data_IF_738779662178
#
_entry.id   IF_738779662178
#
_cell.length_a   1.000
_cell.length_b   1.000
_cell.length_c   1.000
_cell.angle_alpha   90.00
_cell.angle_beta   90.00
_cell.angle_gamma   90.00
#
_symmetry.space_group_name_H-M   'P 1'
#
loop_
_entity.id
_entity.type
_entity.pdbx_description
1 polymer ?
#
# COMPACT_ATOMS: atom_id res chain seq x y z
N UNK A 1 -6.90 -8.53 7.80
CA UNK A 1 -6.64 -7.60 7.10
C UNK A 1 -7.38 -6.92 5.78
N UNK A 2 -8.03 -5.92 5.99
CA UNK A 2 -9.10 -5.69 5.24
C UNK A 2 -8.51 -4.81 4.11
N UNK A 3 -8.97 -5.58 2.94
CA UNK A 3 -8.12 -4.94 2.04
C UNK A 3 -9.28 -4.02 1.45
N UNK A 4 -9.41 -2.74 1.72
CA UNK A 4 -10.11 -2.03 1.48
C UNK A 4 -9.65 -1.13 -0.28
N UNK A 5 -10.99 -1.22 -1.12
CA UNK A 5 -11.15 -1.27 -2.13
C UNK A 5 -10.88 0.30 -2.87
N UNK A 6 -9.64 0.96 -3.36
CA UNK A 6 -9.66 2.32 -3.57
C UNK A 6 -9.93 2.51 -5.05
N UNK A 7 -10.28 1.85 -5.91
CA UNK A 7 -9.86 1.83 -7.54
C UNK A 7 -11.04 2.94 -7.81
N UNK A 8 -11.92 3.17 -7.49
CA UNK A 8 -13.04 3.85 -7.86
C UNK A 8 -13.34 5.19 -7.55
N UNK A 9 -12.08 6.06 -6.66
CA UNK A 9 -12.42 7.07 -5.95
C UNK A 9 -11.87 8.57 -7.07
N UNK A 10 -12.83 9.37 -6.71
CA UNK A 10 -11.94 11.39 -7.61
C UNK A 10 -10.97 11.53 -7.07
N UNK A 11 -9.94 11.22 -8.19
CA UNK A 11 -8.34 12.40 -7.69
C UNK A 11 -8.89 13.95 -7.53
N UNK A 12 -8.00 14.18 -6.54
CA UNK A 12 -8.25 16.17 -6.64
C UNK A 12 -7.33 16.84 -7.25
N UNK A 13 -6.23 16.38 -6.78
CA UNK A 13 -4.75 17.34 -6.26
C UNK A 13 -3.50 16.67 -6.89
N UNK A 14 -2.66 17.25 -7.55
CA UNK A 14 -1.06 16.74 -7.47
C UNK A 14 -0.35 18.09 -7.56
N UNK A 15 0.40 18.33 -6.93
CA UNK A 15 1.38 19.55 -6.04
C UNK A 15 2.49 19.47 -6.13
N UNK A 16 3.22 20.29 -7.33
CA UNK A 16 4.63 20.60 -7.29
C UNK A 16 5.33 21.09 -6.14
N UNK A 17 6.84 21.23 -6.14
CA UNK A 17 7.67 21.98 -5.13
C UNK A 17 7.23 22.27 -3.79
N UNK A 18 8.50 21.46 -2.80
CA UNK A 18 8.50 22.65 -1.31
C UNK A 18 10.11 22.05 -1.65
N UNK A 19 10.90 23.44 -1.16
CA UNK A 19 12.26 23.01 -0.93
C UNK A 19 12.55 23.45 0.59
N UNK A 20 12.73 22.38 1.00
CA UNK A 20 13.31 22.19 2.49
C UNK A 20 14.82 21.40 2.67
N UNK A 21 15.25 22.43 3.02
CA UNK A 21 17.24 22.02 3.45
C UNK A 21 16.80 20.93 4.89
N UNK A 22 17.31 19.85 4.44
CA UNK A 22 17.39 18.58 5.36
C UNK A 22 18.62 18.51 6.66
N UNK A 23 18.00 18.49 7.92
CA UNK A 23 18.96 18.32 8.88
C UNK A 23 19.74 17.20 8.80
N UNK A 24 21.07 17.10 9.10
CA UNK A 24 22.20 16.00 8.74
C UNK A 24 21.31 14.26 9.00
N UNK A 25 20.19 14.44 10.20
CA UNK A 25 19.68 13.21 10.61
C UNK A 25 18.92 12.59 9.08
N UNK A 26 17.81 13.54 9.33
CA UNK A 26 16.87 13.51 8.33
C UNK A 26 17.38 13.06 7.10
N UNK A 27 18.95 13.62 6.23
CA UNK A 27 19.60 13.58 5.23
C UNK A 27 20.11 11.75 6.00
N UNK A 28 20.58 11.43 6.88
CA UNK A 28 20.83 9.80 6.76
C UNK A 28 19.61 9.12 6.48
N UNK A 29 18.40 9.42 6.99
CA UNK A 29 17.76 8.72 6.80
C UNK A 29 17.28 8.92 5.48
N UNK A 30 17.18 9.80 4.68
CA UNK A 30 17.06 9.82 3.15
C UNK A 30 17.57 9.00 2.70
N UNK A 31 19.09 8.60 2.81
CA UNK A 31 20.26 7.83 2.17
C UNK A 31 19.68 6.71 2.39
N UNK A 32 19.74 5.98 3.51
CA UNK A 32 18.84 4.40 3.97
C UNK A 32 17.59 4.05 2.94
N UNK A 33 16.52 4.87 3.35
CA UNK A 33 15.51 4.82 1.97
C UNK A 33 16.07 4.42 0.53
N UNK A 34 16.78 5.21 0.42
CA UNK A 34 17.21 5.30 -1.07
C UNK A 34 17.44 4.12 -1.12
N UNK A 35 18.74 3.75 -0.84
CA UNK A 35 19.57 2.38 -0.52
C UNK A 35 18.55 0.84 -0.06
N UNK A 36 17.69 1.18 0.42
CA UNK A 36 16.33 0.45 0.75
C UNK A 36 15.46 0.21 -0.57
N UNK A 37 15.19 1.42 -1.14
CA UNK A 37 14.49 1.12 -2.17
C UNK A 37 15.19 0.81 -3.33
N UNK A 38 16.25 1.26 -3.64
CA UNK A 38 16.78 0.45 -4.35
C UNK A 38 17.05 -0.73 -4.77
N UNK A 39 17.47 -1.42 -3.62
CA UNK A 39 17.77 -2.63 -3.05
C UNK A 39 16.58 -3.35 -3.34
N UNK A 40 15.15 -3.36 -3.07
CA UNK A 40 13.89 -4.27 -3.25
C UNK A 40 14.05 -3.63 -4.96
N UNK A 41 14.05 -3.03 -5.73
CA UNK A 41 14.13 -2.65 -7.04
C UNK A 41 14.63 -3.51 -7.38
N UNK A 42 15.92 -3.97 -7.13
CA UNK A 42 17.12 -5.10 -7.68
C UNK A 42 16.49 -6.54 -7.77
N UNK A 43 16.05 -6.85 -5.90
CA UNK A 43 15.33 -8.19 -6.01
C UNK A 43 14.57 -8.26 -7.00
N UNK A 44 13.47 -6.97 -6.68
CA UNK A 44 12.44 -7.31 -7.56
C UNK A 44 12.62 -8.19 -9.21
N UNK A 45 13.72 -7.01 -9.72
CA UNK A 45 14.00 -7.54 -11.12
C UNK A 45 14.67 -8.40 -11.16
N UNK A 46 15.54 -8.87 -10.45
CA UNK A 46 15.91 -10.30 -10.63
C UNK A 46 15.28 -11.36 -10.20
N UNK A 47 14.64 -11.29 -9.21
CA UNK A 47 13.59 -12.58 -9.20
C UNK A 47 12.42 -12.43 -10.35
N UNK A 48 12.21 -11.01 -10.85
CA UNK A 48 10.99 -11.62 -12.39
C UNK A 48 11.96 -11.87 -13.52
N UNK A 49 13.51 -11.66 -14.08
CA UNK A 49 14.17 -12.01 -14.12
C UNK A 49 14.32 -13.96 -14.95
N UNK A 50 14.78 -14.32 -13.01
CA UNK A 50 14.87 -15.77 -12.87
C UNK A 50 13.14 -16.24 -12.92
N UNK A 51 12.34 -16.06 -12.33
CA UNK A 51 11.06 -16.78 -12.77
C UNK A 51 10.70 -16.55 -14.04
N UNK A 52 10.71 -15.97 -15.21
CA UNK A 52 11.18 -15.29 -16.67
C UNK A 52 11.62 -16.79 -16.91
N UNK A 53 13.07 -16.68 -17.25
CA UNK A 53 13.63 -18.22 -17.50
C UNK A 53 13.33 -18.90 -17.10
N UNK A 54 12.90 -19.01 -15.68
CA UNK A 54 12.27 -20.56 -15.28
C UNK A 54 11.56 -20.96 -16.01
N UNK A 55 10.49 -20.03 -16.21
CA UNK A 55 8.99 -20.23 -16.49
C UNK A 55 9.60 -21.11 -18.34
N UNK A 56 10.44 -20.55 -19.04
CA UNK A 56 10.66 -20.85 -20.10
C UNK A 56 11.46 -22.30 -20.50
N UNK A 57 12.42 -22.62 -18.93
CA UNK A 57 12.68 -23.44 -18.88
C UNK A 57 12.29 -24.91 -19.01
N UNK A 58 11.02 -24.67 -18.08
CA UNK A 58 9.51 -25.18 -17.61
C UNK A 58 8.85 -25.78 -19.24
N UNK A 59 8.58 -24.48 -19.79
CA UNK A 59 7.77 -24.76 -21.16
C UNK A 59 8.70 -25.98 -22.31
N UNK A 60 9.98 -25.56 -22.29
CA UNK A 60 11.10 -25.73 -23.25
C UNK A 60 11.25 -27.62 -22.86
N UNK A 61 11.11 -27.95 -21.37
CA UNK A 61 11.54 -29.11 -20.64
C UNK A 61 10.17 -29.73 -21.78
N UNK A 62 8.75 -29.37 -20.92
CA UNK A 62 7.50 -29.85 -22.17
C UNK A 62 7.09 -30.02 -23.37
N UNK A 63 7.86 -29.12 -24.19
CA UNK A 63 7.72 -29.42 -25.23
C UNK A 63 9.11 -30.72 -25.88
N UNK A 64 10.22 -30.73 -25.02
CA UNK A 64 11.05 -31.59 -25.26
C UNK A 64 10.07 -33.11 -24.85
N UNK A 65 9.28 -32.99 -23.88
CA UNK A 65 8.73 -34.07 -23.48
C UNK A 65 8.05 -34.30 -24.45
N UNK A 66 7.14 -33.54 -25.23
CA UNK A 66 6.26 -34.14 -26.05
C UNK A 66 6.60 -34.80 -27.32
N UNK A 67 7.75 -34.48 -27.66
CA UNK A 67 8.71 -33.96 -29.28
C UNK A 67 8.93 -36.11 -29.24
N UNK A 68 9.98 -35.96 -27.99
CA UNK A 68 10.32 -37.14 -27.75
C UNK A 68 9.73 -38.42 -27.42
N UNK A 69 8.75 -38.50 -26.21
CA UNK A 69 7.54 -39.05 -25.59
C UNK A 69 6.47 -39.47 -26.58
N UNK A 70 5.84 -38.16 -27.23
CA UNK A 70 4.71 -38.58 -27.85
C UNK A 70 5.00 -38.80 -29.41
N UNK A 71 5.58 -37.92 -29.75
CA UNK A 71 5.90 -38.19 -31.33
C UNK A 71 7.17 -38.97 -31.77
N UNK A 72 8.11 -39.27 -31.03
CA UNK A 72 9.30 -40.48 -31.04
C UNK A 72 10.63 -40.07 -31.86
N UNK A 73 10.26 -38.72 -31.69
CA UNK A 73 11.86 -37.66 -32.35
C UNK A 73 12.87 -37.93 -31.79
N UNK A 74 14.32 -37.98 -32.23
CA UNK A 74 15.34 -37.68 -31.70
C UNK A 74 15.57 -36.22 -31.99
N UNK A 75 15.73 -35.57 -31.09
CA UNK A 75 16.24 -33.90 -31.14
C UNK A 75 17.52 -33.91 -31.05
N UNK A 76 18.37 -33.15 -31.25
CA UNK A 76 19.69 -33.09 -31.16
C UNK A 76 20.95 -34.55 -31.69
N UNK A 77 20.18 -35.49 -32.13
CA UNK A 77 20.92 -36.65 -32.93
C UNK A 77 21.34 -37.05 -31.27
N UNK A 78 20.20 -36.87 -30.05
CA UNK A 78 21.08 -37.98 -29.08
C UNK A 78 20.32 -38.75 -29.15
N UNK A 79 20.58 -39.33 -27.94
CA UNK A 79 19.90 -41.14 -27.84
C UNK A 79 19.09 -40.51 -26.89
N UNK A 80 17.43 -41.54 -27.38
CA UNK A 80 16.31 -40.92 -26.50
C UNK A 80 16.50 -40.78 -24.74
N UNK A 81 17.60 -41.35 -23.62
CA UNK A 81 17.74 -41.09 -22.84
C UNK A 81 18.35 -40.32 -22.12
N UNK A 82 19.60 -39.31 -22.99
CA UNK A 82 20.16 -38.48 -23.01
C UNK A 82 18.95 -36.97 -22.81
N UNK A 83 18.26 -37.21 -24.11
CA UNK A 83 16.88 -36.17 -24.20
C UNK A 83 16.32 -36.22 -22.91
N UNK A 84 15.75 -36.91 -22.43
CA UNK A 84 14.82 -37.39 -20.95
C UNK A 84 16.11 -36.86 -20.00
N UNK A 85 17.22 -37.54 -20.02
CA UNK A 85 17.84 -36.52 -18.91
C UNK A 85 18.07 -35.02 -19.09
N UNK A 86 17.84 -34.52 -20.32
CA UNK A 86 18.07 -32.97 -20.33
C UNK A 86 16.96 -32.29 -19.63
N UNK A 87 15.62 -32.82 -20.21
CA UNK A 87 14.27 -32.78 -20.02
C UNK A 87 14.38 -32.49 -18.65
N UNK A 88 14.55 -33.64 -17.64
CA UNK A 88 14.81 -33.42 -16.14
C UNK A 88 15.38 -32.13 -15.79
N UNK A 89 16.76 -32.23 -16.16
CA UNK A 89 17.81 -30.94 -15.76
C UNK A 89 17.15 -29.82 -15.95
N UNK A 90 16.74 -29.72 -17.36
CA UNK A 90 15.94 -28.30 -17.10
C UNK A 90 14.61 -28.15 -16.45
N UNK A 91 13.94 -29.31 -15.80
CA UNK A 91 13.12 -29.14 -14.91
C UNK A 91 13.19 -28.81 -13.61
N UNK A 92 14.21 -29.66 -13.05
CA UNK A 92 14.76 -29.41 -11.94
C UNK A 92 15.34 -27.75 -11.51
N UNK A 93 16.08 -27.55 -12.66
CA UNK A 93 17.00 -25.92 -12.88
C UNK A 93 16.00 -25.21 -12.53
N UNK A 94 14.65 -25.08 -13.13
CA UNK A 94 13.05 -24.21 -13.49
C UNK A 94 12.65 -24.14 -12.35
N UNK A 95 12.06 -24.98 -11.43
CA UNK A 95 11.93 -25.29 -10.45
C UNK A 95 12.48 -24.85 -9.41
N UNK A 96 14.09 -24.83 -8.94
CA UNK A 96 14.87 -24.30 -7.89
C UNK A 96 15.14 -22.83 -8.11
N UNK A 97 14.64 -22.49 -9.41
CA UNK A 97 15.35 -21.06 -10.11
C UNK A 97 13.89 -20.15 -9.56
N UNK A 98 12.81 -21.01 -9.57
CA UNK A 98 11.07 -20.18 -8.91
C UNK A 98 11.00 -20.41 -7.83
N UNK A 99 11.72 -21.66 -7.15
CA UNK A 99 11.88 -21.45 -5.52
C UNK A 99 12.67 -20.34 -4.76
N UNK A 100 14.05 -20.07 -5.32
CA UNK A 100 14.87 -19.12 -5.09
C UNK A 100 14.46 -17.82 -5.19
N UNK A 101 13.66 -17.24 -6.43
CA UNK A 101 13.19 -16.44 -6.47
C UNK A 101 11.99 -15.91 -5.63
N UNK A 102 11.25 -16.95 -5.31
CA UNK A 102 10.31 -17.07 -4.42
C UNK A 102 10.88 -16.35 -2.97
N UNK A 103 11.71 -16.99 -2.71
CA UNK A 103 12.63 -16.91 -1.59
C UNK A 103 13.30 -15.38 -1.26
N UNK A 104 13.87 -15.23 -2.33
CA UNK A 104 14.52 -13.71 -2.11
C UNK A 104 13.32 -12.45 -2.38
N UNK A 105 12.34 -12.69 -2.42
CA UNK A 105 11.02 -11.96 -3.01
C UNK A 105 10.48 -11.61 -1.59
N UNK A 106 10.56 -13.27 -0.93
CA UNK A 106 9.68 -12.95 0.83
C UNK A 106 10.66 -12.18 1.50
N UNK A 107 12.16 -13.04 1.37
CA UNK A 107 13.20 -12.32 2.11
C UNK A 107 13.72 -10.88 2.00
N UNK A 108 12.93 -10.20 0.92
CA UNK A 108 13.50 -8.76 0.65
C UNK A 108 13.53 -8.07 1.98
N UNK A 109 14.10 -6.74 1.81
CA UNK A 109 14.26 -6.02 3.01
C UNK A 109 12.38 -5.43 3.47
N UNK A 110 11.73 -5.12 4.54
CA UNK A 110 11.03 -5.08 4.77
C UNK A 110 10.31 -2.83 5.10
N UNK A 111 9.89 -2.78 4.31
CA UNK A 111 9.82 -1.10 4.74
C UNK A 111 9.03 -1.46 6.45
N UNK A 112 9.62 -0.39 6.89
CA UNK A 112 9.51 0.42 8.39
C UNK A 112 8.12 0.16 8.75
N UNK A 113 7.12 -0.42 9.23
CA UNK A 113 6.27 -0.06 10.03
C UNK A 113 5.77 1.41 10.79
N UNK A 114 6.73 1.57 11.19
CA UNK A 114 7.01 2.70 11.65
C UNK A 114 8.10 4.13 11.04
N UNK A 115 7.48 5.45 11.70
CA UNK A 115 9.23 5.99 11.73
C UNK A 115 9.05 7.13 12.11
N UNK A 116 10.24 7.56 12.85
CA UNK A 116 10.90 8.36 13.67
C UNK A 116 10.58 10.08 13.04
N UNK A 117 10.32 11.30 13.57
CA UNK A 117 10.10 12.17 12.83
C UNK A 117 11.20 12.62 11.11
N UNK A 118 12.34 12.32 11.94
CA UNK A 118 13.44 12.26 10.91
C UNK A 118 13.36 11.36 10.22
N UNK A 119 13.32 10.27 10.15
CA UNK A 119 12.86 9.37 9.05
C UNK A 119 11.73 9.70 8.18
N UNK A 120 10.34 10.34 8.95
CA UNK A 120 9.33 10.54 7.98
C UNK A 120 9.96 11.88 6.80
N UNK A 121 10.79 12.73 7.48
CA UNK A 121 11.47 13.82 6.86
C UNK A 121 12.02 13.49 5.56
N UNK A 122 13.28 12.49 5.85
CA UNK A 122 14.03 11.50 5.22
C UNK A 122 13.11 10.77 4.34
N UNK A 123 12.48 10.75 4.17
CA UNK A 123 11.37 9.65 3.20
C UNK A 123 10.58 10.68 2.49
N UNK A 124 9.97 11.91 3.24
CA UNK A 124 9.65 12.87 2.00
C UNK A 124 10.32 12.99 1.46
N UNK A 125 11.46 13.40 1.47
CA UNK A 125 12.87 14.07 0.30
C UNK A 125 12.99 13.00 -0.61
N UNK A 126 13.21 11.18 0.20
CA UNK A 126 13.72 10.50 -1.39
C UNK A 126 12.21 10.56 -2.06
N UNK A 127 11.00 10.76 -1.15
CA UNK A 127 10.02 10.95 -2.47
C UNK A 127 10.26 12.08 -2.97
N UNK A 128 10.09 13.19 -2.70
CA UNK A 128 10.21 14.08 -3.75
C UNK A 128 11.48 14.45 -4.82
N UNK A 129 12.21 13.82 -4.14
CA UNK A 129 13.93 13.51 -5.29
C UNK A 129 13.14 12.71 -6.56
N UNK A 130 12.20 12.13 -6.27
CA UNK A 130 12.36 10.33 -7.00
C UNK A 130 10.75 10.62 -7.40
N UNK A 131 10.16 11.77 -7.69
CA UNK A 131 8.83 12.29 -8.36
C UNK A 131 7.95 11.57 -9.50
N UNK A 132 9.09 11.04 -9.89
CA UNK A 132 8.72 10.10 -11.55
C UNK A 132 8.84 8.71 -11.03
N UNK A 133 9.31 8.13 -10.08
CA UNK A 133 9.81 7.09 -9.50
C UNK A 133 8.15 7.16 -7.76
N UNK A 134 7.07 7.37 -8.01
CA UNK A 134 5.73 7.50 -7.49
C UNK A 134 4.49 8.29 -7.89
N UNK A 135 3.24 7.79 -7.64
CA UNK A 135 2.22 8.29 -8.13
C UNK A 135 1.67 8.57 -6.45
N UNK A 136 0.81 10.12 -6.14
CA UNK A 136 0.57 10.43 -5.03
C UNK A 136 -0.87 10.25 -5.34
N UNK A 137 -2.20 9.58 -4.78
CA UNK A 137 -3.07 9.44 -5.12
C UNK A 137 -3.73 10.47 -3.90
N UNK A 138 -4.31 11.36 -3.66
CA UNK A 138 -5.39 12.02 -2.80
C UNK A 138 -7.03 11.87 -3.37
N UNK A 139 -7.26 10.81 -2.20
CA UNK A 139 -8.99 10.12 -2.02
C UNK A 139 -9.67 11.33 -1.26
N UNK A 140 -10.92 11.20 -1.80
CA UNK A 140 -11.80 11.93 -0.70
C UNK A 140 -13.18 11.18 -1.05
N UNK A 141 -13.54 10.72 -0.04
CA UNK A 141 -15.06 9.90 0.34
C UNK A 141 -15.73 10.50 1.22
N UNK A 142 -16.94 11.08 0.50
CA UNK A 142 -17.93 11.67 1.16
C UNK A 142 -18.94 10.64 1.64
N UNK A 143 -19.40 10.45 2.81
CA UNK A 143 -20.72 9.70 3.62
C UNK A 143 -21.60 10.56 4.78
N UNK A 144 -21.55 9.55 5.78
CA UNK A 144 -22.05 10.18 6.69
C UNK A 144 -22.19 9.16 7.60
N UNK A 145 -22.60 9.64 9.13
CA UNK A 145 -22.74 9.21 10.22
C UNK A 145 -23.62 8.67 10.43
N UNK A 146 -23.21 6.63 10.89
CA UNK A 146 -24.83 6.08 10.59
C UNK A 146 -25.15 5.59 11.68
N UNK A 147 -24.18 5.36 12.76
CA UNK A 147 -24.50 4.76 14.30
C UNK A 147 -23.57 5.78 14.91
N UNK A 148 -23.99 5.67 16.44
CA UNK A 148 -23.12 5.76 17.61
C UNK A 148 -23.97 5.20 18.48
N UNK A 149 -22.33 4.69 19.18
CA UNK A 149 -22.54 3.72 20.65
C UNK A 149 -21.51 3.83 21.79
N UNK A 150 -22.01 3.65 22.53
CA UNK A 150 -21.32 3.99 23.41
C UNK A 150 -21.09 2.27 24.22
N UNK A 151 -20.01 2.37 24.69
CA UNK A 151 -19.78 0.31 25.18
C UNK A 151 -18.45 0.17 26.02
N UNK A 152 -18.63 -0.08 27.46
CA UNK A 152 -17.71 -0.39 28.32
C UNK A 152 -16.91 1.40 28.18
N UNK A 153 -17.21 2.13 28.05
CA UNK A 153 -16.51 4.08 28.41
C UNK A 153 -16.24 4.13 26.99
N UNK A 154 -16.21 3.15 25.85
CA UNK A 154 -15.58 3.74 24.66
C UNK A 154 -16.86 3.74 23.73
N UNK A 155 -16.69 5.32 22.44
CA UNK A 155 -17.24 5.51 22.04
C UNK A 155 -16.69 4.95 20.43
N UNK A 156 -17.72 4.31 19.69
CA UNK A 156 -17.81 3.73 18.51
C UNK A 156 -18.51 4.20 17.66
N UNK A 157 -17.93 4.55 15.83
CA UNK A 157 -19.03 5.16 15.61
C UNK A 157 -18.98 4.33 14.15
N UNK A 158 -20.27 4.05 13.49
CA UNK A 158 -20.59 3.76 12.35
C UNK A 158 -20.61 4.90 10.95
N UNK A 159 -19.75 4.58 10.27
CA UNK A 159 -19.83 5.48 8.59
C UNK A 159 -20.25 4.88 7.66
N UNK A 160 -21.11 5.42 6.97
CA UNK A 160 -21.99 4.62 5.77
C UNK A 160 -21.08 5.73 4.77
N UNK A 161 -20.18 5.32 3.34
CA UNK A 161 -19.47 5.93 2.72
C UNK A 161 -20.30 5.62 1.08
N UNK A 162 -20.05 6.88 0.34
CA UNK A 162 -20.87 6.62 -1.05
C UNK A 162 -20.40 6.04 -1.90
N UNK A 163 -19.43 5.32 -2.03
CA UNK A 163 -18.04 3.55 -2.45
C UNK A 163 -18.96 2.74 -1.61
N UNK A 164 -20.08 2.76 -1.11
CA UNK A 164 -20.71 1.42 -0.60
C UNK A 164 -19.90 0.55 0.37
N UNK A 165 -18.52 1.15 0.79
CA UNK A 165 -18.08 0.80 1.87
C UNK A 165 -18.75 1.51 3.74
N UNK A 166 -18.84 0.20 4.24
CA UNK A 166 -19.58 0.69 5.90
C UNK A 166 -18.00 0.42 6.54
N UNK A 167 -17.52 0.99 7.56
CA UNK A 167 -16.80 1.26 8.39
C UNK A 167 -17.46 1.65 9.86
N UNK A 168 -16.38 1.20 10.84
CA UNK A 168 -16.60 1.06 12.35
C UNK A 168 -15.39 1.83 12.82
N UNK A 169 -15.06 2.37 13.82
CA UNK A 169 -14.12 3.18 14.25
C UNK A 169 -14.41 3.60 15.99
N UNK A 170 -13.75 2.73 16.67
CA UNK A 170 -13.73 3.05 18.12
C UNK A 170 -12.78 4.12 18.50
N UNK A 171 -13.24 5.12 19.21
CA UNK A 171 -12.58 5.96 19.50
C UNK A 171 -12.29 6.44 20.90
N UNK A 172 -12.13 4.44 21.72
CA UNK A 172 -11.79 4.84 23.32
C UNK A 172 -12.97 5.81 24.14
N UNK A 173 -12.00 6.18 25.19
CA UNK A 173 -12.53 6.45 25.91
C UNK A 173 -12.37 8.65 26.41
N UNK A 174 -11.92 8.98 25.49
CA UNK A 174 -11.18 10.63 25.76
C UNK A 174 -12.28 11.54 24.67
N UNK A 175 -13.00 11.19 24.28
CA UNK A 175 -14.07 12.16 23.46
C UNK A 175 -14.85 12.80 24.45
N UNK A 176 -14.58 13.77 25.36
CA UNK A 176 -15.76 14.19 26.00
C UNK A 176 -16.35 15.37 24.91
N UNK A 177 -17.53 15.49 25.23
CA UNK A 177 -18.79 16.50 24.20
C UNK A 177 -19.12 15.30 23.24
N UNK A 178 -19.10 14.47 22.83
CA UNK A 178 -19.46 14.27 21.61
C UNK A 178 -20.82 13.19 22.22
N UNK A 179 -21.84 13.80 21.65
CA UNK A 179 -23.27 12.75 21.27
C UNK A 179 -23.98 11.96 20.20
N UNK A 180 -24.93 11.49 20.70
CA UNK A 180 -25.33 11.34 19.38
C UNK A 180 -26.18 11.55 18.16
N UNK A 181 -26.19 13.10 18.63
CA UNK A 181 -26.57 14.24 17.62
C UNK A 181 -25.17 14.80 16.37
N UNK A 182 -24.78 13.54 16.24
CA UNK A 182 -23.69 13.36 15.57
C UNK A 182 -23.96 12.57 14.36
N UNK A 183 -25.23 11.30 14.46
CA UNK A 183 -26.03 10.87 13.67
C UNK A 183 -26.64 11.44 12.32
N UNK A 184 -26.16 10.93 11.24
CA UNK A 184 -26.69 11.74 9.85
C UNK A 184 -26.15 12.84 9.73
N UNK A 185 -24.82 13.03 10.29
CA UNK A 185 -24.02 14.51 9.74
C UNK A 185 -23.35 14.14 8.59
N UNK A 186 -22.76 15.19 7.61
CA UNK A 186 -22.18 14.19 6.33
C UNK A 186 -20.88 13.94 7.25
N UNK A 187 -20.14 12.94 6.73
CA UNK A 187 -19.16 12.99 6.90
C UNK A 187 -17.88 12.97 5.75
N UNK A 188 -16.23 13.09 5.81
CA UNK A 188 -15.58 13.20 4.02
C UNK A 188 -14.31 12.11 5.05
N UNK A 189 -13.68 11.43 4.83
CA UNK A 189 -12.58 10.65 4.47
C UNK A 189 -11.62 11.11 3.82
N UNK A 190 -10.70 11.67 3.95
CA UNK A 190 -9.64 11.93 2.95
C UNK A 190 -8.46 11.15 3.02
N UNK A 191 -8.12 9.99 2.19
CA UNK A 191 -7.04 9.50 2.66
C UNK A 191 -5.96 9.79 0.97
N UNK A 192 -4.63 10.36 1.42
CA UNK A 192 -3.63 10.20 1.05
C UNK A 192 -3.04 8.61 0.84
N UNK A 193 -2.83 7.98 -0.41
CA UNK A 193 -2.30 7.14 -0.89
C UNK A 193 -1.25 7.28 -1.94
N UNK A 194 0.14 6.81 -1.55
CA UNK A 194 1.23 7.02 -1.84
C UNK A 194 1.33 5.64 -2.93
N UNK A 195 1.74 5.46 -4.32
CA UNK A 195 1.52 4.04 -5.00
C UNK A 195 3.03 4.03 -5.45
N UNK A 196 3.61 2.90 -5.07
CA UNK A 196 5.26 2.67 -5.73
C UNK A 196 5.21 1.78 -6.39
N UNK A 197 5.25 2.33 -8.03
CA UNK A 197 5.75 1.31 -8.68
C UNK A 197 6.42 0.33 -8.61
N UNK A 198 6.51 -0.78 -8.74
CA UNK A 198 6.67 -1.67 -8.42
C UNK A 198 6.80 -2.41 -7.48
N UNK A 199 6.89 -1.51 -5.82
CA UNK A 199 7.02 -1.78 -4.29
C UNK A 199 5.61 -2.13 -3.56
N UNK A 200 4.40 -1.29 -4.22
CA UNK A 200 3.09 -1.36 -3.37
C UNK A 200 2.94 0.12 -3.44
N UNK A 201 1.30 0.27 -2.71
CA UNK A 201 0.48 1.15 -2.47
C UNK A 201 0.61 1.06 -1.30
N UNK A 202 0.55 2.47 -0.13
CA UNK A 202 0.19 2.78 1.50
C UNK A 202 -0.39 4.18 1.40
N UNK A 203 -1.09 3.65 2.68
CA UNK A 203 -1.69 5.28 2.92
C UNK A 203 -0.95 5.72 4.01
N UNK A 204 -0.82 6.75 3.11
CA UNK A 204 0.71 7.75 4.19
C UNK A 204 -0.56 9.03 5.04
N UNK A 205 -1.76 8.66 5.01
CA UNK A 205 -2.41 10.02 6.15
C UNK A 205 -4.12 9.59 5.41
N UNK A 206 -4.76 9.60 6.46
CA UNK A 206 -6.14 9.06 6.94
C UNK A 206 -6.98 10.10 7.65
N UNK A 207 -7.65 10.70 7.22
CA UNK A 207 -8.71 12.29 8.23
C UNK A 207 -9.67 11.87 8.24
N UNK A 208 -10.78 12.06 8.70
CA UNK A 208 -11.78 11.97 8.98
C UNK A 208 -12.53 13.15 9.50
N UNK A 209 -13.30 13.86 8.58
CA UNK A 209 -13.94 14.89 8.86
C UNK A 209 -16.00 15.15 9.20
N UNK A 210 -16.14 15.37 10.12
CA UNK A 210 -17.72 15.65 10.48
C UNK A 210 -17.90 16.73 10.06
N UNK A 211 -18.90 17.21 9.75
CA UNK A 211 -19.38 18.83 9.24
C UNK A 211 -20.58 19.32 10.17
N UNK A 212 -20.24 20.65 10.50
CA UNK A 212 -21.60 20.48 11.19
C UNK A 212 -23.21 20.80 10.59
N UNK A 213 -23.90 20.57 10.96
CA UNK A 213 -25.74 20.68 10.39
C UNK A 213 -25.61 21.86 9.04
N UNK A 214 -25.70 21.81 7.82
CA UNK A 214 -25.93 22.86 6.88
C UNK A 214 -24.75 23.64 6.66
N UNK A 215 -23.41 22.83 6.83
CA UNK A 215 -22.56 23.59 6.95
C UNK A 215 -22.45 23.33 5.14
N UNK A 216 -21.65 24.03 4.39
CA UNK A 216 -20.78 24.07 3.49
C UNK A 216 -19.74 23.39 2.72
N UNK A 217 -20.11 22.14 2.35
CA UNK A 217 -19.13 20.74 2.62
C UNK A 217 -18.33 20.58 1.64
N UNK A 218 -18.34 21.61 0.35
CA UNK A 218 -17.08 22.20 -1.02
C UNK A 218 -16.15 22.47 -0.69
N UNK A 219 -16.07 23.09 0.58
CA UNK A 219 -14.60 23.92 0.89
C UNK A 219 -14.15 23.64 2.59
N UNK A 220 -12.79 23.08 2.23
CA UNK A 220 -12.27 22.55 3.70
C UNK A 220 -12.26 23.95 4.56
N UNK A 221 -13.23 24.43 5.20
CA UNK A 221 -13.12 25.34 6.40
C UNK A 221 -13.14 24.69 7.82
N UNK A 222 -11.97 25.05 8.23
CA UNK A 222 -12.45 24.48 10.21
C UNK A 222 -13.41 25.07 11.09
N UNK A 223 -13.98 26.03 10.31
CA UNK A 223 -15.55 26.42 11.24
C UNK A 223 -16.39 25.96 10.99
N UNK A 224 -16.40 24.92 9.38
CA UNK A 224 -17.84 23.73 9.05
C UNK A 224 -17.79 22.91 9.52
N UNK A 225 -16.73 22.21 10.44
CA UNK A 225 -16.18 21.25 11.28
C UNK A 225 -17.03 21.21 12.39
N UNK A 226 -17.66 19.69 12.65
CA UNK A 226 -18.17 19.72 13.91
C UNK A 226 -17.00 18.68 14.82
N UNK A 227 -16.36 17.90 13.72
CA UNK A 227 -15.59 16.69 14.33
C UNK A 227 -14.12 16.85 13.15
N UNK A 228 -13.05 16.73 13.77
CA UNK A 228 -12.00 16.08 13.34
C UNK A 228 -10.89 14.99 13.87
N UNK A 229 -11.16 13.54 13.05
CA UNK A 229 -10.25 12.46 13.17
C UNK A 229 -9.31 12.28 12.77
N UNK A 230 -8.21 12.14 12.90
CA UNK A 230 -6.64 11.73 12.79
C UNK A 230 -5.93 10.54 13.26
N UNK A 231 -5.64 9.36 12.61
CA UNK A 231 -4.85 8.47 13.27
C UNK A 231 -4.11 8.69 13.96
N UNK A 232 -3.83 8.42 15.21
CA UNK A 232 -2.58 9.09 16.29
C UNK A 232 -1.51 8.84 15.75
N UNK A 233 -0.50 9.18 15.86
CA UNK A 233 0.70 8.45 15.49
C UNK A 233 2.07 7.57 16.60
N UNK A 234 1.22 8.21 17.50
CA UNK A 234 2.02 7.82 19.26
C UNK A 234 1.24 6.49 19.71
N UNK A 235 0.27 6.64 19.37
CA UNK A 235 -0.88 5.73 19.51
C UNK A 235 -1.69 4.82 18.58
N UNK A 236 -1.83 3.38 18.77
CA UNK A 236 -2.59 2.71 18.28
C UNK A 236 -3.95 3.15 18.18
N UNK A 237 -4.54 4.14 17.92
CA UNK A 237 -6.00 4.89 18.40
C UNK A 237 -5.99 5.90 17.35
N UNK A 238 -7.16 6.81 17.58
CA UNK A 238 -7.48 7.41 16.71
C UNK A 238 -7.24 9.42 17.74
N UNK A 239 -6.41 10.41 16.93
CA UNK A 239 -6.75 11.92 17.38
C UNK A 239 -8.01 12.19 16.98
N UNK A 240 -8.57 12.61 18.32
CA UNK A 240 -10.07 13.68 17.27
C UNK A 240 -10.25 15.09 18.18
N UNK A 241 -10.32 15.47 17.89
CA UNK A 241 -10.49 17.12 17.81
C UNK A 241 -12.40 17.83 17.58
N UNK A 242 -12.48 17.61 18.54
CA UNK A 242 -13.70 18.43 18.26
C UNK A 242 -14.02 19.93 18.35
N UNK A 243 -14.42 20.55 17.65
CA UNK A 243 -14.69 22.16 17.04
C UNK A 243 -16.50 22.52 17.97
N UNK A 244 -15.97 23.41 18.85
CA UNK A 244 -17.64 24.33 18.89
C UNK A 244 -17.74 25.24 18.01
#
# INVERSE_FOLDING_TARGET
MITKNYDNLKKIEENRSFNLRLKNESFQAYKRFRDLFETRKKIKNRAIKTISFSVILLFLSGVLFYLVKINGFRIFNLSKDINITIMFAMMIIGLFGITLALKELVDRPKLPSELSAEEEEGLQHYLKINEEDFTITKLRVDGEVRSYREVDGSIILGFSWNNGIDDELDFGTIIENLDDTIVGLHSTRRVVLIDYPKIGRFVASDKLLVYKPGADTSKLNKKNLRMVVKKDRNYDGYSVQVNY
#
